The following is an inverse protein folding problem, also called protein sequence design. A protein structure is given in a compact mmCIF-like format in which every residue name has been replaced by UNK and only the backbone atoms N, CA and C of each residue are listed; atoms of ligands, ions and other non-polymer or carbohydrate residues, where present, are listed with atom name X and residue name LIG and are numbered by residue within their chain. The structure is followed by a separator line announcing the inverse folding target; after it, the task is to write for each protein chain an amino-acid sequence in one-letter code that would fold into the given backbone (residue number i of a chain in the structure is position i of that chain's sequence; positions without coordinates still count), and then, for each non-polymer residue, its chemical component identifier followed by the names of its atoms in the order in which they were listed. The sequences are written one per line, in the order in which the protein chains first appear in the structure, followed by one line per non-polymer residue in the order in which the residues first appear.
data_IF_369321811286
#
_entry.id   IF_369321811286
#
_cell.length_a   1.000
_cell.length_b   1.000
_cell.length_c   1.000
_cell.angle_alpha   90.00
_cell.angle_beta   90.00
_cell.angle_gamma   90.00
#
_symmetry.space_group_name_H-M   'P 1'
#
loop_
_entity.id
_entity.type
_entity.pdbx_description
1 polymer ?
#
# COMPACT_ATOMS: atom_id res chain seq x y z
N UNK A 1 -3.86 15.08 22.82
CA UNK A 1 -3.72 13.81 23.81
C UNK A 1 -4.53 12.90 23.64
N UNK A 2 -4.69 11.98 23.49
CA UNK A 2 -5.26 10.82 22.69
C UNK A 2 -4.91 9.76 23.89
N UNK A 3 -5.79 9.34 24.63
CA UNK A 3 -6.21 8.47 25.53
C UNK A 3 -6.82 7.68 25.08
N UNK A 4 -6.53 6.23 24.59
CA UNK A 4 -7.51 5.51 23.77
C UNK A 4 -7.50 4.38 24.85
N UNK A 5 -7.38 4.45 26.12
CA UNK A 5 -7.71 3.23 26.98
C UNK A 5 -8.20 4.02 28.27
N UNK A 6 -9.97 3.58 28.20
CA UNK A 6 -10.62 3.83 29.46
C UNK A 6 -11.74 3.04 28.59
N UNK A 7 -11.69 1.67 29.44
CA UNK A 7 -12.90 0.78 29.11
C UNK A 7 -13.95 0.59 29.92
N UNK A 8 -14.95 0.89 30.01
CA UNK A 8 -16.25 0.85 30.69
C UNK A 8 -17.03 0.38 29.82
N UNK A 9 -18.37 -0.95 30.46
CA UNK A 9 -19.07 -1.83 30.05
C UNK A 9 -20.27 -1.47 30.69
N UNK A 10 -21.18 -1.60 29.23
CA UNK A 10 -22.44 -2.69 29.63
C UNK A 10 -23.71 -2.33 28.17
N UNK A 11 -24.09 -3.31 27.78
CA UNK A 11 -25.26 -3.49 27.07
C UNK A 11 -26.15 -2.53 26.48
N UNK A 12 -26.62 -3.38 25.37
CA UNK A 12 -27.33 -2.52 23.83
C UNK A 12 -28.81 -2.34 24.35
N UNK A 13 -29.67 -2.41 22.89
CA UNK A 13 -29.51 -2.41 21.39
C UNK A 13 -30.37 -1.38 20.74
N UNK A 14 -30.23 -1.23 19.40
CA UNK A 14 -30.39 -0.63 18.10
C UNK A 14 -31.53 0.23 17.89
N UNK A 15 -31.27 1.14 16.65
CA UNK A 15 -31.97 1.52 15.08
C UNK A 15 -31.70 1.04 13.79
N UNK A 16 -31.90 0.13 12.73
CA UNK A 16 -32.53 0.70 11.92
C UNK A 16 -32.02 2.23 11.71
N UNK A 17 -32.21 2.29 9.67
CA UNK A 17 -32.55 1.37 8.62
C UNK A 17 -31.92 2.43 7.45
N UNK A 18 -30.66 1.96 6.71
CA UNK A 18 -31.46 2.09 4.78
C UNK A 18 -31.17 3.32 4.37
N UNK A 19 -29.66 3.63 3.64
CA UNK A 19 -29.79 4.31 1.81
C UNK A 19 -29.25 3.35 1.06
N UNK A 20 -29.67 3.36 0.10
CA UNK A 20 -29.24 2.22 -0.91
C UNK A 20 -28.35 3.03 -2.61
N UNK A 21 -26.85 2.20 -2.59
CA UNK A 21 -26.67 2.96 -3.36
C UNK A 21 -26.21 2.01 -4.51
N UNK A 22 -26.08 2.30 -5.81
CA UNK A 22 -25.97 1.02 -6.39
C UNK A 22 -25.19 0.15 -6.41
N UNK A 23 -24.59 -0.90 -6.22
CA UNK A 23 -23.63 -1.52 -5.48
C UNK A 23 -22.84 -2.04 -7.32
N UNK A 24 -21.88 -1.83 -7.50
CA UNK A 24 -20.97 -2.47 -8.34
C UNK A 24 -20.91 -4.26 -8.29
N UNK A 25 -21.41 -5.31 -9.04
CA UNK A 25 -21.56 -6.75 -8.42
C UNK A 25 -20.14 -6.61 -7.21
N UNK A 26 -20.86 -7.01 -6.29
CA UNK A 26 -19.26 -7.19 -5.37
C UNK A 26 -18.76 -8.50 -6.00
N UNK A 27 -17.55 -8.22 -5.69
CA UNK A 27 -16.56 -8.79 -6.79
C UNK A 27 -16.15 -10.15 -5.33
N UNK A 28 -17.11 -11.75 -5.59
CA UNK A 28 -17.40 -12.12 -4.11
C UNK A 28 -15.34 -12.92 -4.08
N UNK A 29 -14.85 -12.53 -3.46
CA UNK A 29 -13.69 -13.03 -2.47
C UNK A 29 -13.58 -14.86 -2.81
N UNK A 30 -13.29 -15.70 -3.93
CA UNK A 30 -13.56 -17.16 -3.47
C UNK A 30 -12.79 -17.30 -2.34
N UNK A 31 -12.58 -16.96 -1.01
CA UNK A 31 -11.98 -17.08 0.21
C UNK A 31 -11.22 -18.34 0.27
N UNK A 32 -10.41 -18.74 -0.82
CA UNK A 32 -9.45 -19.50 -0.99
C UNK A 32 -8.61 -18.55 -1.62
N UNK A 33 -7.61 -17.54 -0.81
CA UNK A 33 -6.19 -17.48 -1.27
C UNK A 33 -5.14 -18.07 -0.51
N UNK A 34 -4.51 -18.91 -0.60
CA UNK A 34 -3.49 -19.28 0.09
C UNK A 34 -2.03 -18.05 0.35
N UNK A 35 -1.29 -17.72 1.02
CA UNK A 35 -0.23 -17.13 0.94
C UNK A 35 0.93 -17.35 0.14
N UNK A 36 1.32 -18.40 -0.90
CA UNK A 36 1.59 -18.78 -1.59
C UNK A 36 1.33 -17.90 -2.99
N UNK A 37 -0.06 -18.10 -3.03
CA UNK A 37 -0.92 -17.06 -4.02
C UNK A 37 -0.46 -15.98 -4.01
N UNK A 38 -0.42 -15.13 -3.00
CA UNK A 38 -0.05 -13.85 -2.88
C UNK A 38 1.02 -13.82 -3.05
N UNK A 39 2.22 -14.08 -2.64
CA UNK A 39 4.07 -13.91 -3.11
C UNK A 39 4.17 -14.26 -4.39
N UNK A 40 3.42 -15.08 -5.14
CA UNK A 40 3.44 -15.64 -6.86
C UNK A 40 3.16 -14.03 -7.37
N UNK A 41 2.02 -13.73 -6.86
CA UNK A 41 0.99 -12.10 -7.49
C UNK A 41 2.14 -11.06 -7.21
N UNK A 42 2.41 -10.75 -5.79
CA UNK A 42 3.10 -10.01 -5.64
C UNK A 42 4.89 -10.07 -5.88
N UNK A 43 5.11 -10.80 -6.37
CA UNK A 43 6.57 -11.47 -6.58
C UNK A 43 6.83 -9.43 -7.07
N UNK A 44 7.88 -9.21 -6.77
CA UNK A 44 8.72 -8.33 -7.34
C UNK A 44 10.37 -8.45 -8.02
N UNK A 45 9.96 -8.25 -8.86
CA UNK A 45 11.45 -8.53 -9.84
C UNK A 45 12.33 -7.25 -9.66
N UNK A 46 13.49 -7.82 -9.61
CA UNK A 46 14.71 -6.69 -9.32
C UNK A 46 14.17 -5.29 -9.51
N UNK A 47 14.52 -3.91 -8.89
CA UNK A 47 14.39 -2.72 -9.38
C UNK A 47 14.95 -2.29 -10.49
N UNK A 48 14.36 -1.57 -11.53
CA UNK A 48 15.11 -0.90 -12.56
C UNK A 48 16.79 -0.68 -11.91
N UNK A 49 16.15 0.72 -10.85
CA UNK A 49 17.56 0.99 -10.52
C UNK A 49 18.56 -0.16 -10.99
N UNK A 50 18.59 -0.95 -10.07
CA UNK A 50 19.76 -1.99 -10.13
C UNK A 50 20.37 -1.84 -11.00
N UNK A 51 19.76 -1.88 -12.79
CA UNK A 51 20.27 -2.26 -13.48
C UNK A 51 20.65 -0.78 -14.79
N UNK A 52 20.15 0.13 -13.93
CA UNK A 52 20.76 1.87 -14.78
C UNK A 52 22.16 1.79 -14.46
N UNK A 53 23.51 1.51 -15.75
CA UNK A 53 24.96 2.04 -15.34
C UNK A 53 25.19 3.07 -14.77
N UNK A 54 24.58 4.18 -15.42
CA UNK A 54 24.74 5.77 -15.01
C UNK A 54 24.32 6.69 -13.73
N UNK A 55 23.22 6.04 -12.90
CA UNK A 55 22.59 6.51 -12.11
C UNK A 55 22.83 6.82 -10.56
N UNK A 56 23.48 7.95 -9.66
CA UNK A 56 24.46 7.43 -8.92
C UNK A 56 23.05 7.68 -7.94
N UNK A 57 22.80 6.93 -7.05
CA UNK A 57 21.95 7.11 -5.85
C UNK A 57 22.40 7.50 -4.65
N UNK A 58 21.81 8.82 -3.94
CA UNK A 58 22.38 9.81 -3.17
C UNK A 58 21.65 9.61 -2.03
N UNK A 59 22.18 8.63 -1.07
CA UNK A 59 21.53 8.21 0.29
C UNK A 59 21.28 9.48 1.22
N UNK A 60 21.37 10.31 1.08
CA UNK A 60 21.26 11.46 1.91
C UNK A 60 20.30 12.07 1.71
N UNK A 61 19.75 12.12 0.46
CA UNK A 61 17.81 12.42 0.11
C UNK A 61 17.12 11.64 -0.60
N UNK A 62 17.67 10.14 -0.80
CA UNK A 62 16.86 9.44 -0.70
C UNK A 62 16.49 9.14 -2.37
N UNK A 63 17.18 9.97 -3.10
CA UNK A 63 17.22 9.84 -4.80
C UNK A 63 18.28 9.78 -5.50
N UNK A 64 17.90 10.04 -7.03
CA UNK A 64 18.44 9.18 -7.82
C UNK A 64 19.62 10.42 -9.00
N UNK A 65 20.16 10.31 -8.75
CA UNK A 65 20.99 11.35 -9.18
C UNK A 65 20.99 11.04 -11.28
N UNK A 66 20.34 11.67 -11.89
CA UNK A 66 20.40 11.14 -13.62
C UNK A 66 22.01 11.83 -14.53
N UNK A 67 21.68 11.37 -15.91
CA UNK A 67 23.06 11.97 -16.20
C UNK A 67 23.28 13.15 -16.44
N UNK A 68 22.72 13.80 -16.33
CA UNK A 68 22.74 15.50 -16.51
C UNK A 68 23.64 15.95 -15.32
N UNK A 69 23.66 15.54 -14.15
CA UNK A 69 24.87 15.88 -13.33
C UNK A 69 23.68 17.09 -12.04
N UNK A 70 22.48 17.08 -12.52
CA UNK A 70 21.91 17.75 -11.94
C UNK A 70 20.82 17.99 -11.75
N UNK A 71 19.81 16.95 -12.46
CA UNK A 71 18.11 16.31 -12.15
C UNK A 71 18.41 15.08 -11.33
N UNK A 72 17.15 15.05 -10.48
CA UNK A 72 17.34 14.37 -9.53
C UNK A 72 15.75 13.89 -9.68
N UNK A 73 15.84 11.88 -9.81
CA UNK A 73 14.52 11.51 -9.69
C UNK A 73 14.71 10.91 -8.09
N UNK A 74 12.60 10.57 -8.22
CA UNK A 74 12.69 9.51 -7.18
C UNK A 74 11.50 8.76 -7.36
N UNK A 75 11.85 7.29 -6.78
CA UNK A 75 11.09 6.26 -7.25
C UNK A 75 10.03 5.57 -6.07
N UNK A 76 8.90 5.94 -6.05
CA UNK A 76 8.76 5.21 -4.92
C UNK A 76 7.19 4.01 -5.18
N UNK A 77 7.50 2.85 -4.79
CA UNK A 77 6.30 1.81 -5.15
C UNK A 77 4.94 2.41 -4.77
N UNK A 78 3.85 1.89 -4.77
CA UNK A 78 2.52 2.47 -4.29
C UNK A 78 1.79 1.14 -3.83
N UNK A 79 0.96 0.94 -2.92
CA UNK A 79 0.65 -0.04 -2.28
C UNK A 79 -0.86 -0.31 -2.13
#
# INVERSE_FOLDING_TARGET
MFSLFTREKAAAPVPQAEEKAVLKPSLRKSGKLKISDEQARYHREPPLIDYLPWVEYLPSSQSILLDDGVSVGAVFDVL
#
